data_IF_662354550797
#
_entry.id   IF_662354550797
#
_cell.length_a   1.000
_cell.length_b   1.000
_cell.length_c   1.000
_cell.angle_alpha   90.00
_cell.angle_beta   90.00
_cell.angle_gamma   90.00
#
_symmetry.space_group_name_H-M   'P 1'
#
loop_
_entity.id
_entity.type
_entity.pdbx_description
1 polymer ?
#
# COMPACT_ATOMS: atom_id res chain seq x y z
N UNK A 1 -11.45 29.06 26.24
CA UNK A 1 -11.01 27.45 25.59
C UNK A 1 -9.09 27.65 25.28
N UNK A 2 -8.89 28.86 25.15
CA UNK A 2 -7.52 29.07 25.08
C UNK A 2 -6.75 28.70 26.26
N UNK A 3 -7.25 29.07 27.48
CA UNK A 3 -6.60 28.76 28.85
C UNK A 3 -6.79 27.15 29.03
N UNK A 4 -8.07 26.75 28.73
CA UNK A 4 -7.89 24.88 28.93
C UNK A 4 -6.63 24.54 28.30
N UNK A 5 -6.82 25.02 26.52
CA UNK A 5 -5.43 24.30 25.91
C UNK A 5 -4.28 24.67 26.46
N UNK A 6 -3.60 25.95 26.76
CA UNK A 6 -2.56 26.27 27.80
C UNK A 6 -2.24 25.35 28.71
N UNK A 7 -3.39 25.50 29.60
CA UNK A 7 -2.95 24.08 30.99
C UNK A 7 -3.43 22.95 30.44
N UNK A 8 -3.85 22.39 29.64
CA UNK A 8 -3.45 21.00 28.79
C UNK A 8 -1.84 20.86 28.51
N UNK A 9 -1.37 21.70 27.89
CA UNK A 9 -0.01 22.07 26.86
C UNK A 9 1.09 22.14 28.11
N UNK A 10 0.88 23.15 28.92
CA UNK A 10 1.97 23.13 30.51
C UNK A 10 2.20 21.87 31.13
N UNK A 11 1.11 21.06 31.47
CA UNK A 11 1.31 19.65 32.41
C UNK A 11 2.05 18.39 31.64
N UNK A 12 2.05 18.45 29.60
CA UNK A 12 1.99 17.62 29.19
C UNK A 12 3.69 17.76 29.09
N UNK A 13 4.43 17.30 29.78
CA UNK A 13 6.18 17.22 29.80
C UNK A 13 6.34 16.47 28.75
N UNK A 14 7.34 17.02 27.92
CA UNK A 14 8.08 16.75 27.05
C UNK A 14 8.33 15.20 26.88
N UNK A 15 8.74 14.39 27.60
CA UNK A 15 9.35 13.38 27.88
C UNK A 15 7.63 12.33 27.91
N UNK A 16 6.83 12.84 28.15
CA UNK A 16 5.55 11.92 28.23
C UNK A 16 4.80 12.29 26.68
N UNK A 17 5.09 13.41 26.00
CA UNK A 17 4.86 13.21 24.82
C UNK A 17 5.49 12.36 23.59
N UNK A 18 7.27 12.49 23.89
CA UNK A 18 8.02 11.19 23.06
C UNK A 18 7.74 10.19 23.43
N UNK A 19 7.04 9.86 24.33
CA UNK A 19 6.89 8.30 24.66
C UNK A 19 5.49 8.10 24.18
N UNK A 20 4.52 8.72 24.23
CA UNK A 20 2.84 8.62 23.04
C UNK A 20 3.33 8.45 22.19
N UNK A 21 4.09 9.87 21.33
CA UNK A 21 4.37 9.52 19.90
C UNK A 21 5.26 7.98 19.15
N UNK A 22 6.17 7.66 20.38
CA UNK A 22 6.99 6.26 19.86
C UNK A 22 6.12 4.67 20.15
N UNK A 23 4.58 5.37 21.05
CA UNK A 23 4.19 4.22 21.48
C UNK A 23 2.91 4.45 19.86
N UNK A 24 2.73 5.47 19.49
CA UNK A 24 1.89 5.52 18.57
C UNK A 24 2.40 5.16 16.98
N UNK A 25 3.53 5.36 17.15
CA UNK A 25 4.43 4.34 15.51
C UNK A 25 4.66 3.12 15.85
N UNK A 26 4.32 2.46 17.35
CA UNK A 26 4.92 0.84 17.36
C UNK A 26 3.54 0.37 17.42
N UNK A 27 1.93 1.61 17.52
CA UNK A 27 0.74 1.25 17.26
C UNK A 27 0.47 1.06 15.83
N UNK A 28 0.88 1.88 14.60
CA UNK A 28 1.02 1.72 13.40
C UNK A 28 1.89 0.45 12.85
N UNK A 29 3.32 -0.09 13.43
CA UNK A 29 3.67 -1.17 12.72
C UNK A 29 2.91 -2.27 13.37
N UNK A 30 2.17 -2.47 14.49
CA UNK A 30 1.08 -3.42 15.15
C UNK A 30 0.03 -3.60 13.71
N UNK A 31 -0.84 -2.72 13.99
CA UNK A 31 -2.09 -2.59 13.13
C UNK A 31 -2.13 -2.77 11.45
N UNK A 32 -0.24 -2.06 10.94
CA UNK A 32 -0.34 -3.22 10.18
C UNK A 32 0.24 -4.47 9.48
N UNK A 33 0.88 -4.86 10.59
CA UNK A 33 1.38 -5.70 10.57
C UNK A 33 0.42 -7.08 10.86
N UNK A 34 -0.98 -6.85 11.85
CA UNK A 34 -2.32 -7.40 11.94
C UNK A 34 -2.80 -7.34 10.53
N UNK A 35 -3.19 -6.45 9.72
CA UNK A 35 -3.30 -5.79 8.65
C UNK A 35 -3.35 -6.89 7.47
N UNK A 36 -1.76 -6.88 6.92
CA UNK A 36 -0.98 -7.86 6.43
C UNK A 36 -1.16 -9.24 6.27
N UNK A 37 -1.79 -9.79 7.61
CA UNK A 37 -2.06 -11.13 8.11
C UNK A 37 -3.23 -11.47 7.88
N UNK A 38 -4.30 -10.69 7.82
CA UNK A 38 -5.51 -10.63 8.41
C UNK A 38 -6.40 -10.54 6.88
N UNK A 39 -6.68 -11.26 5.67
CA UNK A 39 -7.17 -11.56 4.63
C UNK A 39 -8.24 -10.30 4.37
N UNK A 40 -9.20 -9.97 5.42
CA UNK A 40 -10.38 -8.94 5.42
C UNK A 40 -9.70 -7.19 6.33
N UNK A 41 -8.49 -7.57 6.08
CA UNK A 41 -7.88 -5.83 7.00
C UNK A 41 -7.68 -5.14 5.83
N UNK A 42 -8.44 -4.49 4.85
CA UNK A 42 -8.04 -3.63 4.20
C UNK A 42 -7.36 -2.99 3.75
N UNK A 43 -5.96 -3.66 3.24
CA UNK A 43 -5.08 -3.33 2.17
C UNK A 43 -5.26 -3.37 0.91
N UNK A 44 -5.22 -2.13 0.57
CA UNK A 44 -5.65 -2.02 -1.02
C UNK A 44 -4.84 -2.72 -1.74
N UNK A 45 -4.59 -3.98 -2.35
CA UNK A 45 -3.59 -4.46 -3.09
C UNK A 45 -3.98 -3.90 -4.83
N UNK A 46 -3.22 -3.54 -5.70
CA UNK A 46 -3.45 -3.51 -6.67
C UNK A 46 -4.18 -4.60 -7.51
N UNK A 47 -4.65 -5.53 -6.98
CA UNK A 47 -5.67 -6.46 -7.54
C UNK A 47 -6.54 -5.86 -8.14
N UNK A 48 -6.92 -6.15 -9.09
CA UNK A 48 -8.03 -5.17 -10.07
C UNK A 48 -9.28 -6.75 -10.09
N UNK A 49 -8.65 -7.59 -9.93
CA UNK A 49 -9.65 -8.64 -9.31
C UNK A 49 -10.00 -8.75 -7.76
N UNK A 50 -10.93 -8.03 -7.54
CA UNK A 50 -11.95 -7.29 -6.29
C UNK A 50 -11.18 -8.94 -5.50
N UNK A 51 -10.58 -8.82 -4.38
CA UNK A 51 -11.00 -9.57 -3.43
C UNK A 51 -11.57 -8.98 -2.69
N UNK A 52 -12.71 -9.68 -2.17
CA UNK A 52 -13.73 -8.91 -1.41
C UNK A 52 -13.53 -8.75 -0.11
N UNK A 53 -14.16 -7.22 0.33
CA UNK A 53 -13.86 -7.00 1.16
C UNK A 53 -14.83 -7.79 2.41
N UNK A 54 -14.49 -8.66 2.62
CA UNK A 54 -15.61 -9.79 3.47
C UNK A 54 -15.73 -9.45 4.75
N UNK A 55 -15.87 -8.39 5.02
CA UNK A 55 -16.24 -7.82 6.15
C UNK A 55 -15.75 -6.37 6.61
N UNK A 56 -17.04 -5.44 5.91
CA UNK A 56 -16.81 -3.70 6.17
C UNK A 56 -16.92 -3.60 7.80
N UNK A 57 -17.52 -4.08 8.68
CA UNK A 57 -17.82 -3.83 9.86
C UNK A 57 -16.92 -4.05 10.77
N UNK A 58 -16.50 -5.16 10.80
CA UNK A 58 -15.33 -5.68 11.40
C UNK A 58 -14.39 -4.75 10.89
N UNK A 59 -13.57 -4.54 9.80
CA UNK A 59 -12.73 -3.22 9.32
C UNK A 59 -12.85 -1.76 9.57
N UNK A 60 -13.96 -1.40 10.16
CA UNK A 60 -14.64 0.00 10.59
C UNK A 60 -14.40 -0.69 12.26
N UNK A 61 -14.60 -1.61 13.01
CA UNK A 61 -14.56 -1.96 14.45
C UNK A 61 -13.12 -2.42 14.73
N UNK A 62 -12.51 -3.06 13.81
CA UNK A 62 -10.88 -3.22 13.95
C UNK A 62 -10.20 -1.12 14.00
N UNK A 63 -10.37 -0.42 13.16
CA UNK A 63 -9.95 0.45 13.01
C UNK A 63 -10.14 1.47 13.84
N UNK A 64 -11.51 1.53 14.84
CA UNK A 64 -11.62 2.43 15.49
C UNK A 64 -11.03 2.05 17.14
N UNK A 65 -11.37 0.45 17.10
CA UNK A 65 -11.26 -0.08 18.67
C UNK A 65 -9.48 -0.51 18.67
N UNK A 66 -8.75 -0.75 17.60
CA UNK A 66 -7.61 -1.10 17.62
C UNK A 66 -6.64 -0.17 18.37
N UNK A 67 -6.70 1.24 18.12
CA UNK A 67 -6.05 2.61 19.38
C UNK A 67 -6.61 2.57 20.74
N UNK A 68 -7.57 2.08 20.67
CA UNK A 68 -8.45 2.14 21.87
C UNK A 68 -7.80 1.17 23.03
N UNK A 69 -8.24 0.09 22.39
CA UNK A 69 -7.82 -1.20 23.06
C UNK A 69 -5.84 -1.05 23.75
N UNK A 70 -5.14 -0.60 22.45
CA UNK A 70 -3.99 -0.15 22.42
C UNK A 70 -3.73 0.77 23.48
N UNK A 71 -4.33 1.79 23.84
CA UNK A 71 -4.22 3.10 25.41
C UNK A 71 -4.51 2.14 26.76
N UNK A 72 -5.11 1.27 26.60
CA UNK A 72 -5.69 0.46 27.72
C UNK A 72 -4.68 -0.43 27.95
N UNK A 73 -4.30 -1.18 27.17
CA UNK A 73 -3.01 -1.96 27.37
C UNK A 73 -2.03 -1.37 27.93
N UNK A 74 -1.10 -0.48 27.32
CA UNK A 74 -0.46 0.50 27.48
C UNK A 74 -0.51 1.31 28.96
N UNK A 75 -1.43 1.60 29.49
CA UNK A 75 -2.01 2.24 30.75
C UNK A 75 -1.86 1.26 32.06
N UNK A 76 -2.42 -0.10 31.74
CA UNK A 76 -2.38 -1.03 32.58
C UNK A 76 -0.84 -1.73 32.37
N UNK A 77 0.03 -2.08 31.44
CA UNK A 77 0.89 -2.10 31.86
C UNK A 77 1.99 -0.75 32.52
N UNK A 78 1.61 0.28 32.21
CA UNK A 78 2.81 1.05 32.88
C UNK A 78 2.17 1.01 34.20
N UNK A 79 1.03 0.67 34.93
CA UNK A 79 0.56 0.52 36.33
C UNK A 79 1.27 -0.74 37.01
N UNK A 80 1.36 -1.17 36.15
CA UNK A 80 2.27 -2.75 36.68
C UNK A 80 3.53 -2.53 36.66
N UNK A 81 4.05 -1.86 36.18
CA UNK A 81 5.40 -1.19 36.58
C UNK A 81 5.84 -0.26 36.90
N UNK A 82 4.81 0.50 37.78
CA UNK A 82 4.49 2.29 38.58
C UNK A 82 4.58 3.36 37.79
N UNK A 83 4.50 3.09 36.79
CA UNK A 83 4.81 4.38 35.53
C UNK A 83 3.74 5.13 35.37
N UNK A 84 2.71 5.20 36.46
CA UNK A 84 1.46 6.13 36.52
C UNK A 84 1.36 7.30 35.47
N UNK A 85 2.30 8.01 35.90
CA UNK A 85 2.70 9.32 35.40
C UNK A 85 2.58 9.62 33.63
N UNK A 86 3.05 8.31 33.47
CA UNK A 86 3.04 8.41 31.66
C UNK A 86 1.58 8.37 31.05
N UNK A 87 0.48 7.79 31.94
CA UNK A 87 -1.04 7.32 31.59
C UNK A 87 -1.93 9.02 31.68
N UNK A 88 -0.98 9.90 31.96
CA UNK A 88 -1.55 11.20 31.86
C UNK A 88 -2.00 11.50 30.17
N UNK A 89 -2.82 12.22 29.88
CA UNK A 89 -3.44 12.60 28.61
C UNK A 89 -3.08 11.13 27.53
N UNK A 90 -3.02 9.82 28.23
CA UNK A 90 -2.81 8.81 27.35
C UNK A 90 -3.62 8.48 25.57
N UNK A 91 -4.42 9.71 25.48
CA UNK A 91 -5.61 9.86 24.41
C UNK A 91 -4.73 10.06 23.29
N UNK A 92 -3.31 10.75 23.89
CA UNK A 92 -2.79 11.56 22.23
C UNK A 92 -1.59 10.50 21.75
N UNK A 93 -1.83 9.05 22.10
CA UNK A 93 -1.24 7.90 21.45
C UNK A 93 -2.46 8.07 20.28
N UNK A 94 -3.61 7.83 20.16
CA UNK A 94 -4.34 7.91 19.01
C UNK A 94 -4.75 9.00 17.98
N UNK A 95 -4.02 9.80 18.77
CA UNK A 95 -4.02 11.56 18.05
C UNK A 95 -3.12 11.25 17.10
N UNK A 96 -1.63 11.01 17.70
CA UNK A 96 -0.41 11.01 16.89
C UNK A 96 -0.42 9.59 16.14
N UNK A 97 -1.12 8.59 16.34
CA UNK A 97 -0.93 7.36 15.41
C UNK A 97 -2.10 7.80 13.92
N UNK A 98 -3.09 8.59 13.85
CA UNK A 98 -4.06 8.98 13.32
C UNK A 98 -3.00 10.03 12.79
N UNK A 99 -2.66 10.65 13.21
CA UNK A 99 -1.49 12.01 12.30
C UNK A 99 -0.06 11.41 11.39
N UNK A 100 0.29 10.17 11.86
CA UNK A 100 1.31 9.81 11.35
C UNK A 100 0.53 8.91 10.58
N UNK A 101 -0.43 8.34 10.38
CA UNK A 101 -0.92 6.91 9.67
C UNK A 101 -1.24 8.37 8.13
N UNK A 102 -1.96 9.39 8.36
CA UNK A 102 -2.22 10.50 7.31
C UNK A 102 -0.76 11.07 6.72
N UNK A 103 0.16 11.27 7.21
CA UNK A 103 1.43 11.28 6.69
C UNK A 103 1.98 10.62 6.02
N UNK A 104 2.10 9.01 6.54
CA UNK A 104 2.39 7.75 5.57
C UNK A 104 1.44 7.82 4.54
N UNK A 105 0.29 7.92 4.45
CA UNK A 105 -0.67 7.58 2.89
C UNK A 105 -0.15 9.10 2.02
N UNK A 106 0.11 10.50 2.59
CA UNK A 106 0.88 11.16 1.98
C UNK A 106 1.96 11.20 1.33
N UNK A 107 2.82 10.97 1.70
CA UNK A 107 4.04 10.25 1.86
C UNK A 107 3.91 9.12 0.44
N UNK A 108 3.15 8.23 0.46
CA UNK A 108 3.36 6.83 -0.08
C UNK A 108 2.41 7.37 -1.41
N UNK A 109 1.82 8.66 -1.61
CA UNK A 109 1.27 9.40 -2.74
C UNK A 109 -0.21 8.06 -2.97
N UNK A 110 -0.68 7.17 -1.55
CA UNK A 110 -2.00 6.20 -2.00
C UNK A 110 -3.02 7.25 -1.41
N UNK A 111 -3.28 8.41 -1.59
CA UNK A 111 -4.04 9.51 -0.96
C UNK A 111 -5.21 9.42 -1.71
N UNK A 112 -5.02 9.28 -3.43
CA UNK A 112 -6.18 9.45 -4.33
C UNK A 112 -6.59 7.82 -4.16
N UNK A 113 -6.24 7.07 -3.54
CA UNK A 113 -6.73 5.38 -3.45
C UNK A 113 -7.64 5.73 -2.04
N UNK A 114 -7.29 6.64 -0.90
CA UNK A 114 -8.18 6.07 0.02
C UNK A 114 -9.38 7.08 -0.12
N UNK A 115 -9.91 6.57 0.91
CA UNK A 115 -11.82 7.01 0.96
C UNK A 115 -11.68 8.36 1.95
N UNK A 116 -11.39 9.53 1.78
CA UNK A 116 -11.13 10.59 2.99
C UNK A 116 -12.47 10.82 3.84
N UNK A 117 -13.92 10.26 3.38
CA UNK A 117 -14.70 10.39 4.30
C UNK A 117 -15.24 9.01 5.69
N UNK A 118 -14.78 8.00 4.96
CA UNK A 118 -14.84 6.78 5.54
C UNK A 118 -13.59 7.07 6.76
N UNK A 119 -12.33 7.81 6.03
CA UNK A 119 -11.41 7.85 6.97
C UNK A 119 -11.86 9.19 8.56
N UNK A 120 -12.65 9.95 7.87
CA UNK A 120 -12.78 11.27 8.71
C UNK A 120 -13.71 10.15 9.97
N UNK A 121 -14.72 9.81 9.49
CA UNK A 121 -15.70 8.81 10.63
C UNK A 121 -14.49 8.06 11.84
N UNK A 122 -13.71 7.58 10.94
CA UNK A 122 -12.42 6.15 11.82
C UNK A 122 -12.31 7.43 13.02
N UNK A 123 -11.60 8.58 12.44
CA UNK A 123 -10.93 9.63 13.09
C UNK A 123 -11.55 9.99 14.47
N UNK A 124 -12.40 10.59 13.88
CA UNK A 124 -13.95 10.79 14.67
C UNK A 124 -14.04 10.28 15.95
N UNK A 125 -14.78 9.47 15.46
CA UNK A 125 -15.05 7.64 16.50
C UNK A 125 -14.02 7.26 16.98
N UNK A 126 -12.76 7.10 16.92
CA UNK A 126 -11.57 6.39 17.57
C UNK A 126 -10.76 7.06 18.47
N UNK A 127 -10.97 8.28 18.23
CA UNK A 127 -10.52 10.23 19.30
C UNK A 127 -11.34 9.98 20.14
N UNK A 128 -12.99 10.62 19.44
CA UNK A 128 -13.94 9.95 20.67
C UNK A 128 -13.66 9.16 21.59
N UNK A 129 -13.61 7.92 21.11
CA UNK A 129 -13.61 6.74 21.95
C UNK A 129 -12.55 6.96 22.51
N UNK A 130 -11.58 7.14 22.86
CA UNK A 130 -10.27 7.05 23.22
C UNK A 130 -10.11 8.55 24.29
N UNK A 131 -10.46 9.48 24.01
CA UNK A 131 -11.42 10.19 24.90
C UNK A 131 -11.79 9.70 26.28
N UNK A 132 -13.18 9.51 25.80
CA UNK A 132 -14.02 8.60 26.91
C UNK A 132 -13.34 7.69 27.47
N UNK A 133 -12.84 6.83 27.12
CA UNK A 133 -11.76 5.25 27.94
C UNK A 133 -11.22 6.07 28.76
N UNK A 134 -10.73 7.42 28.37
CA UNK A 134 -9.62 8.23 29.42
C UNK A 134 -9.93 8.35 30.92
N UNK A 135 -11.54 8.90 30.59
CA UNK A 135 -12.01 9.55 31.62
C UNK A 135 -12.36 8.30 32.57
N UNK A 136 -12.55 6.95 31.91
CA UNK A 136 -12.53 6.04 32.92
C UNK A 136 -11.56 5.18 33.46
N UNK A 137 -10.31 5.42 32.77
CA UNK A 137 -9.28 5.34 33.16
C UNK A 137 -8.73 6.28 34.36
N UNK A 138 -8.79 7.18 34.32
CA UNK A 138 -8.55 8.39 35.19
C UNK A 138 -9.24 8.02 36.64
N UNK A 139 -11.03 7.26 36.35
CA UNK A 139 -11.90 6.54 37.74
C UNK A 139 -11.59 5.59 38.12
N UNK A 140 -10.89 4.76 37.68
CA UNK A 140 -10.39 3.72 38.19
C UNK A 140 -9.31 3.22 38.87
N UNK A 141 -9.52 3.12 40.30
CA UNK A 141 -8.35 2.77 41.03
C UNK A 141 -7.69 1.57 40.84
N UNK A 142 -7.78 0.63 40.02
CA UNK A 142 -7.02 -0.61 39.78
C UNK A 142 -7.62 -1.27 37.69
N UNK A 143 -6.66 -1.12 36.99
CA UNK A 143 -6.83 -1.19 35.69
C UNK A 143 -6.70 -2.68 35.14
N UNK A 144 -5.90 -3.54 35.71
CA UNK A 144 -5.71 -4.55 35.50
C UNK A 144 -7.15 -5.26 36.08
N UNK A 145 -7.73 -6.28 34.81
CA UNK A 145 -8.98 -6.96 35.20
C UNK A 145 -8.66 -8.02 36.29
N UNK A 146 -9.90 -8.41 37.01
CA UNK A 146 -10.01 -9.35 37.82
C UNK A 146 -9.78 -10.90 36.88
N UNK A 147 -9.08 -11.68 37.11
CA UNK A 147 -9.65 -13.13 36.23
C UNK A 147 -10.99 -13.26 36.33
N UNK A 148 -11.40 -13.17 37.43
CA UNK A 148 -13.36 -13.64 36.98
C UNK A 148 -13.57 -12.74 36.00
N UNK A 149 -13.61 -11.43 35.77
CA UNK A 149 -14.19 -10.47 35.22
C UNK A 149 -13.14 -10.65 33.52
N UNK A 150 -12.42 -10.99 33.65
CA UNK A 150 -12.18 -11.50 32.15
C UNK A 150 -12.99 -12.65 31.31
N UNK A 151 -12.78 -13.79 32.30
CA UNK A 151 -14.48 -14.97 32.04
C UNK A 151 -15.57 -14.66 31.66
N UNK A 152 -16.06 -13.36 31.77
CA UNK A 152 -17.51 -12.60 31.57
C UNK A 152 -17.11 -11.58 30.08
N UNK A 153 -15.91 -11.53 29.77
CA UNK A 153 -15.48 -10.39 28.82
C UNK A 153 -15.85 -11.69 27.59
N UNK A 154 -15.10 -12.55 27.87
CA UNK A 154 -15.02 -13.87 26.68
C UNK A 154 -16.22 -13.81 26.01
N UNK A 155 -17.30 -13.99 26.56
CA UNK A 155 -18.39 -13.55 26.03
C UNK A 155 -18.84 -12.95 24.48
N UNK A 156 -18.47 -11.53 25.18
CA UNK A 156 -18.68 -10.17 24.13
C UNK A 156 -16.96 -10.98 22.95
N UNK A 157 -16.09 -11.42 23.08
CA UNK A 157 -15.39 -11.47 22.10
C UNK A 157 -15.85 -12.73 21.39
N UNK A 158 -16.31 -13.88 21.45
CA UNK A 158 -17.29 -14.95 20.86
C UNK A 158 -18.44 -14.38 20.28
N UNK A 159 -19.13 -13.52 20.92
CA UNK A 159 -20.34 -12.82 19.96
C UNK A 159 -19.43 -11.75 18.79
N UNK A 160 -18.84 -11.30 19.29
CA UNK A 160 -17.69 -10.45 18.17
C UNK A 160 -17.46 -11.57 16.85
N UNK A 161 -16.74 -12.66 17.54
CA UNK A 161 -16.26 -13.14 16.20
C UNK A 161 -17.52 -14.06 15.75
N UNK A 162 -18.87 -14.45 16.39
CA UNK A 162 -19.67 -14.93 15.87
C UNK A 162 -20.30 -13.48 14.53
N UNK A 163 -20.56 -12.65 15.08
CA UNK A 163 -20.72 -10.92 14.16
C UNK A 163 -20.14 -11.41 13.27
N UNK A 164 -18.56 -10.97 13.00
CA UNK A 164 -17.48 -11.00 12.00
C UNK A 164 -18.10 -12.02 10.76
N UNK A 165 -18.19 -13.41 11.68
CA UNK A 165 -18.38 -14.38 10.13
C UNK A 165 -19.68 -14.51 9.53
N UNK A 166 -20.76 -13.95 10.22
CA UNK A 166 -22.27 -13.53 9.35
C UNK A 166 -22.26 -12.53 9.11
N UNK A 167 -21.24 -11.12 9.14
CA UNK A 167 -21.26 -10.21 8.29
C UNK A 167 -20.44 -10.16 7.13
N UNK A 168 -21.20 -10.96 6.28
CA UNK A 168 -20.54 -10.85 5.12
C UNK A 168 -21.30 -9.73 3.88
N UNK A 169 -21.25 -8.55 4.15
CA UNK A 169 -21.89 -7.56 3.48
C UNK A 169 -20.84 -6.67 2.56
N UNK A 170 -21.41 -6.85 1.46
CA UNK A 170 -20.48 -6.07 0.06
C UNK A 170 -21.25 -4.89 -0.09
N UNK A 171 -20.27 -4.01 0.71
CA UNK A 171 -20.36 -2.58 0.90
C UNK A 171 -19.58 -1.86 -0.01
N UNK A 172 -19.58 -1.51 -1.32
CA UNK A 172 -18.62 -0.26 -1.96
C UNK A 172 -17.55 -1.03 -2.71
N UNK A 173 -18.19 -2.02 -3.83
CA UNK A 173 -17.40 -2.61 -4.95
C UNK A 173 -16.91 -1.50 -6.03
N UNK A 174 -18.11 -1.10 -6.58
CA UNK A 174 -17.74 0.27 -7.15
C UNK A 174 -17.37 1.39 -6.87
N UNK A 175 -17.13 1.70 -5.76
CA UNK A 175 -16.41 2.57 -5.03
C UNK A 175 -14.77 2.07 -5.62
N UNK A 176 -14.59 1.13 -5.04
CA UNK A 176 -13.11 0.89 -5.03
C UNK A 176 -12.56 0.25 -6.01
N UNK A 177 -13.29 -0.06 -6.98
CA UNK A 177 -12.63 -0.43 -8.58
C UNK A 177 -12.64 1.21 -9.28
N UNK A 178 -13.79 1.93 -9.31
CA UNK A 178 -13.42 3.62 -9.57
C UNK A 178 -12.70 4.20 -9.22
N UNK A 179 -12.10 3.86 -7.69
CA UNK A 179 -10.80 4.59 -7.05
C UNK A 179 -8.91 4.13 -7.35
N UNK A 180 -9.38 3.01 -7.97
CA UNK A 180 -8.02 2.11 -8.74
C UNK A 180 -7.82 2.69 -10.11
N UNK A 181 -8.85 2.77 -10.90
CA UNK A 181 -9.15 3.01 -12.10
C UNK A 181 -8.44 4.90 -12.59
N UNK A 182 -9.15 5.79 -11.42
CA UNK A 182 -8.50 6.96 -11.41
C UNK A 182 -7.12 7.27 -11.05
N UNK A 183 -6.56 6.07 -10.35
CA UNK A 183 -5.51 6.34 -9.73
C UNK A 183 -4.18 5.26 -10.76
N UNK A 184 -4.73 4.50 -11.78
CA UNK A 184 -4.24 3.93 -12.92
C UNK A 184 -3.90 4.94 -13.41
N UNK A 185 -4.81 5.78 -13.91
CA UNK A 185 -5.41 6.82 -14.79
C UNK A 185 -4.50 7.65 -14.57
N UNK A 186 -4.43 8.20 -13.52
CA UNK A 186 -3.67 9.88 -12.92
C UNK A 186 -1.97 9.02 -13.13
N UNK A 187 -1.72 8.61 -12.20
CA UNK A 187 -0.26 7.95 -12.57
C UNK A 187 0.39 7.72 -13.93
N UNK A 188 -0.42 7.09 -15.09
CA UNK A 188 -0.10 7.13 -16.67
C UNK A 188 -0.01 8.46 -16.79
N UNK A 189 -0.78 9.28 -16.51
CA UNK A 189 -0.80 10.92 -17.30
C UNK A 189 0.68 11.32 -16.73
N UNK A 190 0.46 10.68 -15.57
CA UNK A 190 1.86 11.65 -14.82
C UNK A 190 2.83 10.88 -14.95
N UNK A 191 3.23 10.32 -16.04
CA UNK A 191 4.51 9.51 -16.06
C UNK A 191 4.58 9.48 -17.19
N UNK A 192 3.20 9.45 -18.17
CA UNK A 192 3.84 9.81 -19.68
C UNK A 192 3.93 11.37 -20.06
N UNK A 193 3.51 12.29 -19.16
CA UNK A 193 4.07 13.72 -19.01
C UNK A 193 5.83 13.76 -18.74
N UNK A 194 6.03 13.08 -18.43
CA UNK A 194 7.90 13.30 -17.97
C UNK A 194 8.77 12.08 -18.27
N UNK A 195 7.81 11.41 -19.29
CA UNK A 195 8.86 10.09 -19.97
C UNK A 195 8.42 9.87 -20.99
N UNK A 196 7.69 10.61 -21.49
CA UNK A 196 7.01 10.28 -22.97
C UNK A 196 8.27 10.22 -24.21
N UNK A 197 9.01 11.35 -24.13
CA UNK A 197 9.81 11.45 -25.01
C UNK A 197 10.89 10.04 -25.12
N UNK A 198 11.20 9.84 -23.48
CA UNK A 198 12.39 8.53 -23.35
C UNK A 198 11.70 7.09 -24.23
N UNK A 199 10.53 7.15 -23.61
CA UNK A 199 9.66 5.82 -23.92
C UNK A 199 9.74 6.08 -25.88
N UNK A 200 8.68 7.11 -26.18
CA UNK A 200 8.69 7.34 -28.02
C UNK A 200 9.77 6.95 -28.44
N UNK A 201 10.87 7.61 -27.96
CA UNK A 201 12.17 7.69 -28.88
C UNK A 201 13.33 5.98 -29.20
N UNK A 202 12.94 5.31 -27.99
CA UNK A 202 12.89 4.00 -27.44
C UNK A 202 11.65 2.67 -28.38
N UNK A 203 10.75 2.89 -27.80
CA UNK A 203 9.66 2.04 -28.39
C UNK A 203 8.65 3.15 -29.77
N UNK A 204 8.23 2.18 -30.42
CA UNK A 204 7.56 2.75 -32.06
C UNK A 204 6.30 1.96 -32.00
N UNK A 205 6.26 1.30 -30.66
CA UNK A 205 5.03 0.49 -30.89
C UNK A 205 3.76 0.89 -29.69
N UNK A 206 2.69 0.90 -29.78
CA UNK A 206 1.66 1.07 -28.58
C UNK A 206 1.92 -0.45 -27.51
N UNK A 207 1.98 -1.63 -27.72
CA UNK A 207 1.68 -2.45 -26.81
C UNK A 207 3.16 -2.43 -25.71
N UNK A 208 4.69 -1.96 -26.28
CA UNK A 208 5.88 -1.83 -25.53
C UNK A 208 5.70 -0.45 -24.28
N UNK A 209 4.93 0.24 -25.27
CA UNK A 209 4.56 1.52 -24.67
C UNK A 209 3.73 1.56 -23.07
N UNK A 210 2.38 0.43 -23.42
CA UNK A 210 1.60 0.22 -22.45
C UNK A 210 2.16 -0.49 -21.17
N UNK A 211 3.07 -1.54 -21.79
CA UNK A 211 3.59 -2.86 -20.50
C UNK A 211 4.47 -1.42 -20.02
N UNK A 212 5.37 -1.00 -20.56
CA UNK A 212 6.62 0.07 -19.86
C UNK A 212 6.14 1.04 -18.63
N UNK A 213 4.45 1.56 -18.75
CA UNK A 213 4.03 2.29 -18.46
C UNK A 213 3.47 1.39 -17.16
N UNK A 214 3.46 -0.02 -17.66
CA UNK A 214 2.42 -0.67 -16.22
C UNK A 214 2.89 -1.19 -15.71
N UNK A 215 3.99 -1.66 -16.01
CA UNK A 215 5.19 -2.34 -15.05
C UNK A 215 5.70 -0.37 -14.21
N UNK A 216 5.84 0.57 -15.09
CA UNK A 216 6.33 2.11 -14.01
C UNK A 216 5.04 2.29 -12.84
N UNK A 217 3.72 2.24 -12.67
CA UNK A 217 3.10 2.37 -12.25
C UNK A 217 2.69 1.03 -11.17
N UNK A 218 3.24 -0.17 -11.28
CA UNK A 218 2.79 -1.15 -10.26
C UNK A 218 4.02 -0.92 -9.44
N UNK A 219 5.27 -0.77 -9.87
CA UNK A 219 6.67 -0.56 -9.16
C UNK A 219 6.29 0.76 -8.53
N UNK A 220 6.23 1.77 -8.82
CA UNK A 220 6.01 3.04 -8.26
C UNK A 220 4.89 2.97 -7.01
N UNK A 221 3.97 1.98 -7.04
CA UNK A 221 2.82 1.79 -6.15
C UNK A 221 3.71 0.93 -5.04
N UNK A 222 4.28 -0.26 -5.19
CA UNK A 222 5.06 -1.23 -4.79
C UNK A 222 6.05 -0.21 -3.38
N UNK A 223 6.80 0.54 -4.40
CA UNK A 223 8.10 1.24 -4.13
C UNK A 223 7.90 3.02 -4.21
N UNK A 224 7.23 3.80 -3.59
CA UNK A 224 6.66 4.96 -3.28
C UNK A 224 8.23 5.40 -2.91
N UNK A 225 7.99 6.99 -3.75
CA UNK A 225 9.06 8.13 -3.71
C UNK A 225 10.30 7.92 -2.57
N UNK A 226 9.51 7.59 -1.44
CA UNK A 226 9.68 7.62 0.07
C UNK A 226 10.69 6.41 -0.30
N UNK A 227 10.08 5.42 -0.26
CA UNK A 227 11.05 3.80 -0.12
C UNK A 227 12.40 3.81 -1.12
N UNK A 228 11.67 3.97 -2.45
CA UNK A 228 13.24 4.44 -3.08
C UNK A 228 14.55 5.47 -2.57
N UNK A 229 13.97 6.43 -2.29
CA UNK A 229 14.96 7.41 -1.34
C UNK A 229 15.68 6.32 -0.27
N UNK A 230 15.14 6.17 0.44
CA UNK A 230 15.72 4.87 1.41
C UNK A 230 16.73 4.06 0.65
N UNK A 231 16.33 3.17 -0.70
CA UNK A 231 16.70 2.01 -0.81
C UNK A 231 18.03 3.10 -1.91
N UNK A 232 18.02 3.87 -2.38
CA UNK A 232 19.21 4.78 -2.64
C UNK A 232 20.30 5.35 -1.64
N UNK A 233 19.75 5.50 -0.41
CA UNK A 233 20.56 5.92 1.01
C UNK A 233 21.23 4.40 1.29
N UNK A 234 20.37 3.18 1.30
CA UNK A 234 21.40 1.86 1.34
C UNK A 234 22.10 1.80 0.92
N UNK A 235 21.87 1.83 -0.84
CA UNK A 235 23.10 1.60 -1.69
C UNK A 235 24.24 2.80 -1.49
N UNK A 236 23.64 3.80 -1.17
CA UNK A 236 25.60 4.86 -0.97
C UNK A 236 26.22 4.37 -0.06
N UNK A 237 25.14 3.54 1.31
CA UNK A 237 26.16 3.35 2.87
C UNK A 237 26.61 2.09 1.81
N UNK A 238 26.28 0.92 1.43
CA UNK A 238 26.44 -0.42 1.61
C UNK A 238 26.90 -0.89 0.48
N UNK A 239 26.93 -0.07 -1.01
CA UNK A 239 27.57 -0.25 -1.69
C UNK A 239 27.55 -1.49 -2.64
N UNK A 240 26.87 -2.27 -2.03
CA UNK A 240 25.96 -3.88 -2.32
C UNK A 240 24.94 -3.36 -3.66
N UNK A 241 24.90 -4.47 -4.83
CA UNK A 241 24.03 -4.50 -5.93
C UNK A 241 23.06 -4.43 -5.07
N UNK A 242 22.13 -3.83 -5.81
CA UNK A 242 20.38 -2.97 -5.29
C UNK A 242 19.51 -2.83 -6.39
N UNK A 243 17.83 -3.14 -6.12
CA UNK A 243 17.34 -2.61 -6.79
C UNK A 243 17.12 -0.97 -6.95
N UNK A 244 17.52 -0.10 -7.86
CA UNK A 244 16.72 1.05 -7.83
C UNK A 244 16.27 1.48 -9.12
N UNK A 245 16.03 2.90 -8.83
CA UNK A 245 15.17 3.53 -9.64
C UNK A 245 13.47 3.70 -9.81
N UNK A 246 13.15 3.81 -10.88
CA UNK A 246 11.58 3.89 -10.76
C UNK A 246 11.30 1.99 -11.23
N UNK A 247 11.69 1.77 -12.34
CA UNK A 247 11.65 0.79 -12.62
C UNK A 247 12.35 -0.45 -12.39
N UNK A 248 13.03 -0.67 -10.75
CA UNK A 248 13.80 -0.98 -9.72
C UNK A 248 14.24 -1.88 -10.15
N UNK A 249 15.10 -1.80 -11.20
CA UNK A 249 16.46 -2.66 -11.87
C UNK A 249 17.64 -2.98 -10.53
N UNK A 250 18.18 -4.26 -11.03
CA UNK A 250 19.08 -4.60 -9.88
C UNK A 250 20.83 -4.48 -10.86
N UNK A 251 21.08 -3.64 -10.08
CA UNK A 251 22.66 -2.96 -10.70
C UNK A 251 23.27 -2.54 -9.20
N UNK A 252 24.51 -2.84 -9.83
CA UNK A 252 25.73 -2.73 -8.73
C UNK A 252 26.52 -1.30 -9.12
N UNK A 253 25.62 -0.43 -10.00
CA UNK A 253 26.01 1.05 -9.85
C UNK A 253 24.83 2.23 -9.34
N UNK A 254 25.36 2.77 -9.53
CA UNK A 254 24.27 4.32 -8.94
C UNK A 254 23.20 4.51 -10.68
N UNK A 255 21.82 4.47 -10.57
CA UNK A 255 21.04 4.92 -11.24
C UNK A 255 20.47 5.46 -11.20
N UNK A 256 20.28 6.65 -12.20
CA UNK A 256 18.54 7.14 -11.80
C UNK A 256 17.42 6.57 -12.47
N UNK A 257 16.47 7.56 -12.41
CA UNK A 257 15.02 6.71 -12.49
C UNK A 257 14.73 6.87 -14.35
N UNK A 258 15.69 8.09 -15.23
CA UNK A 258 15.69 7.69 -16.98
C UNK A 258 16.85 6.60 -16.91
N UNK A 259 17.77 6.39 -16.34
CA UNK A 259 18.46 4.99 -16.71
C UNK A 259 17.94 3.63 -16.21
N UNK A 260 17.24 3.68 -15.31
CA UNK A 260 16.19 2.49 -15.35
C UNK A 260 15.31 2.19 -16.09
N UNK A 261 14.49 3.30 -16.70
CA UNK A 261 13.91 3.11 -17.61
C UNK A 261 14.41 2.40 -18.61
N UNK A 262 15.51 3.39 -19.44
CA UNK A 262 15.93 2.72 -20.14
C UNK A 262 16.59 1.17 -20.02
N UNK A 263 17.33 0.97 -19.25
CA UNK A 263 17.36 -0.51 -18.88
C UNK A 263 16.49 -1.75 -18.76
N UNK A 264 15.02 -1.13 -18.25
CA UNK A 264 14.27 -1.73 -18.06
C UNK A 264 13.61 -1.93 -19.28
N UNK A 265 13.40 -1.20 -20.38
CA UNK A 265 12.96 -1.51 -22.13
C UNK A 265 13.61 -2.00 -22.95
N UNK A 266 15.14 -2.03 -22.49
CA UNK A 266 15.87 -3.02 -22.87
C UNK A 266 15.62 -4.86 -22.56
N UNK A 267 15.04 -5.13 -21.48
CA UNK A 267 15.05 -6.54 -20.85
C UNK A 267 13.63 -6.53 -20.92
N UNK A 268 12.99 -5.59 -21.41
CA UNK A 268 11.42 -6.20 -22.05
C UNK A 268 11.83 -6.47 -23.53
N UNK A 269 12.59 -5.84 -23.96
CA UNK A 269 12.51 -6.20 -25.43
C UNK A 269 13.26 -7.34 -25.56
N UNK A 270 13.91 -7.70 -24.91
CA UNK A 270 15.09 -9.26 -24.68
C UNK A 270 14.17 -10.74 -24.47
N UNK A 271 13.18 -10.27 -22.94
CA UNK A 271 12.57 -10.74 -22.60
C UNK A 271 11.54 -11.45 -23.08
N UNK A 272 10.55 -10.12 -24.24
CA UNK A 272 9.93 -10.55 -25.36
C UNK A 272 10.35 -11.48 -26.30
N UNK A 273 11.85 -11.19 -27.12
CA UNK A 273 12.53 -11.99 -28.06
C UNK A 273 12.57 -13.76 -27.34
N UNK A 274 12.75 -13.59 -26.30
CA UNK A 274 13.12 -15.13 -25.68
C UNK A 274 11.90 -15.75 -25.78
N UNK A 275 10.47 -15.22 -25.21
CA UNK A 275 9.22 -15.85 -25.22
C UNK A 275 8.60 -15.87 -26.75
N UNK A 276 8.87 -15.26 -27.51
CA UNK A 276 8.56 -15.33 -29.15
C UNK A 276 9.15 -16.54 -29.73
N UNK A 277 10.07 -16.87 -29.66
CA UNK A 277 10.98 -18.26 -29.86
C UNK A 277 10.73 -19.15 -29.11
N UNK A 278 9.94 -19.44 -28.08
CA UNK A 278 8.96 -20.44 -27.61
C UNK A 278 7.86 -21.06 -27.96
N UNK A 279 7.11 -19.44 -28.15
CA UNK A 279 5.92 -19.99 -27.95
C UNK A 279 5.50 -20.24 -29.79
N UNK A 280 6.61 -19.98 -30.40
CA UNK A 280 5.77 -20.04 -32.26
C UNK A 280 5.07 -21.12 -32.44
N UNK A 281 4.64 -22.19 -32.02
CA UNK A 281 3.43 -23.22 -32.05
C UNK A 281 2.46 -23.10 -31.34
N UNK A 282 2.09 -21.91 -30.75
CA UNK A 282 1.08 -21.56 -30.10
C UNK A 282 0.12 -21.29 -30.60
N UNK A 283 -1.41 -21.56 -30.27
CA UNK A 283 -2.27 -20.72 -31.09
C UNK A 283 -2.64 -19.13 -30.54
N UNK A 284 -2.44 -18.18 -31.38
CA UNK A 284 -2.30 -16.74 -31.04
C UNK A 284 -2.77 -16.08 -29.43
N UNK A 285 -1.52 -15.86 -29.51
CA UNK A 285 -1.46 -15.28 -28.45
C UNK A 285 -2.40 -14.02 -28.24
N UNK A 286 -3.18 -13.22 -27.08
CA UNK A 286 -3.20 -12.07 -27.10
C UNK A 286 -2.54 -11.00 -26.17
N UNK A 287 -2.87 -9.54 -26.58
CA UNK A 287 -1.97 -8.81 -26.11
C UNK A 287 -1.58 -8.99 -24.52
N UNK A 288 -2.78 -9.44 -23.99
CA UNK A 288 -2.89 -9.51 -22.21
C UNK A 288 -1.75 -10.27 -21.90
N UNK A 289 -2.11 -11.48 -22.35
CA UNK A 289 -1.65 -12.55 -22.30
C UNK A 289 0.22 -12.57 -22.93
N UNK A 290 0.66 -11.70 -23.83
CA UNK A 290 2.09 -11.59 -23.94
C UNK A 290 2.65 -10.32 -22.73
N UNK A 291 1.97 -9.77 -22.42
CA UNK A 291 2.30 -8.37 -21.34
C UNK A 291 2.24 -9.28 -20.04
N UNK A 292 1.32 -10.36 -19.98
CA UNK A 292 1.54 -11.24 -18.46
C UNK A 292 3.37 -12.19 -18.80
N UNK A 293 3.35 -12.57 -19.51
CA UNK A 293 4.67 -13.66 -19.63
C UNK A 293 5.78 -12.73 -19.90
N UNK A 294 5.97 -11.17 -20.36
CA UNK A 294 6.96 -10.58 -20.60
C UNK A 294 7.12 -10.02 -19.05
N UNK A 295 6.43 -9.83 -18.16
CA UNK A 295 6.18 -9.31 -16.87
C UNK A 295 6.22 -10.33 -16.15
N UNK A 296 6.31 -11.92 -16.18
CA UNK A 296 6.93 -12.81 -15.59
C UNK A 296 7.96 -13.33 -15.77
N UNK A 297 8.40 -12.47 -16.64
CA UNK A 297 10.34 -12.95 -16.74
C UNK A 297 10.45 -11.53 -16.69
N UNK A 298 10.36 -10.38 -16.50
CA UNK A 298 10.50 -9.25 -15.89
C UNK A 298 10.87 -9.49 -14.07
N UNK A 299 9.86 -10.21 -13.80
CA UNK A 299 10.18 -10.51 -12.04
C UNK A 299 9.83 -11.72 -11.84
N UNK A 300 10.90 -13.00 -12.33
CA UNK A 300 10.93 -14.03 -12.03
C UNK A 300 10.43 -14.55 -10.82
N UNK A 301 9.79 -15.69 -10.71
CA UNK A 301 9.21 -16.33 -9.72
C UNK A 301 7.53 -15.62 -8.96
N UNK A 302 7.15 -14.81 -8.96
CA UNK A 302 5.96 -13.73 -8.56
C UNK A 302 5.24 -13.84 -9.95
N UNK A 303 4.45 -14.63 -9.57
CA UNK A 303 3.13 -14.90 -10.91
C UNK A 303 2.18 -13.42 -10.23
N UNK A 304 1.92 -13.54 -9.07
CA UNK A 304 0.78 -12.40 -8.31
C UNK A 304 1.97 -10.91 -9.48
N UNK A 305 3.07 -10.79 -9.23
CA UNK A 305 3.32 -9.25 -9.69
C UNK A 305 2.98 -9.51 -11.85
N UNK A 306 3.29 -10.59 -12.25
CA UNK A 306 2.72 -10.50 -13.84
C UNK A 306 1.16 -10.34 -13.54
N UNK A 307 0.06 -10.98 -12.91
CA UNK A 307 -0.95 -10.82 -13.07
C UNK A 307 -1.52 -9.75 -12.94
N UNK A 308 -1.22 -8.81 -11.87
CA UNK A 308 -1.23 -7.35 -11.39
C UNK A 308 -1.04 -6.56 -12.70
N UNK A 309 0.55 -6.43 -12.97
CA UNK A 309 0.92 -5.90 -14.63
C UNK A 309 0.21 -6.00 -15.87
N UNK A 310 -0.09 -7.76 -15.74
CA UNK A 310 -1.02 -7.89 -16.70
C UNK A 310 -2.28 -6.80 -16.76
N UNK A 311 -3.36 -6.57 -15.11
CA UNK A 311 -4.49 -5.87 -15.34
C UNK A 311 -4.71 -4.67 -15.51
N UNK A 312 -3.19 -4.22 -15.12
CA UNK A 312 -2.96 -2.03 -15.22
C UNK A 312 -2.62 -2.04 -16.83
N UNK A 313 -2.15 -2.88 -17.68
CA UNK A 313 -1.74 -3.12 -18.94
C UNK A 313 -3.21 -2.81 -19.71
N UNK A 314 -4.21 -4.09 -19.29
CA UNK A 314 -5.19 -4.23 -20.01
C UNK A 314 -6.22 -2.95 -19.84
N UNK A 315 -6.10 -2.53 -18.60
CA UNK A 315 -6.94 -1.24 -18.50
C UNK A 315 -5.85 0.03 -18.92
N UNK A 316 -5.10 0.04 -19.37
CA UNK A 316 -4.39 1.18 -20.10
C UNK A 316 -4.24 0.84 -21.65
N UNK A 317 -4.38 -0.43 -21.75
CA UNK A 317 -4.41 -0.27 -23.03
C UNK A 317 -5.73 -0.32 -24.10
N UNK A 318 -6.86 -0.61 -23.04
CA UNK A 318 -8.10 -0.12 -23.45
C UNK A 318 -8.67 1.25 -23.27
N UNK A 319 -7.54 2.38 -22.76
CA UNK A 319 -8.39 3.24 -22.10
C UNK A 319 -7.64 4.33 -22.87
N UNK A 320 -6.33 4.04 -23.62
CA UNK A 320 -5.39 4.94 -23.96
C UNK A 320 -5.22 4.87 -25.52
N UNK A 321 -4.86 3.34 -26.29
CA UNK A 321 -4.72 3.18 -26.91
C UNK A 321 -6.02 1.92 -27.85
N UNK A 322 -5.57 2.64 -29.07
CA UNK A 322 -6.31 2.07 -30.33
C UNK A 322 -6.74 0.48 -30.84
N UNK A 323 -5.10 -0.01 -30.65
CA UNK A 323 -5.10 -1.13 -31.42
C UNK A 323 -4.21 -1.90 -30.97
N UNK A 324 -3.98 -3.20 -30.60
CA UNK A 324 -3.48 -3.94 -30.17
C UNK A 324 -2.70 -5.22 -30.94
N UNK A 325 -1.28 -5.64 -30.86
CA UNK A 325 -1.22 -6.90 -31.53
C UNK A 325 -2.24 -7.61 -31.24
N UNK A 326 -2.74 -8.45 -31.66
CA UNK A 326 -4.01 -10.14 -31.97
C UNK A 326 -3.24 -11.13 -32.46
N UNK A 327 -2.00 -11.21 -33.05
CA UNK A 327 -1.29 -12.71 -33.28
C UNK A 327 0.15 -12.50 -33.22
N UNK A 328 -0.04 -13.85 -33.39
CA UNK A 328 1.37 -14.27 -33.24
C UNK A 328 2.66 -13.43 -34.13
N UNK A 329 2.48 -13.32 -35.53
CA UNK A 329 2.89 -12.88 -36.12
C UNK A 329 3.56 -11.20 -36.26
N UNK A 330 2.13 -10.31 -35.87
CA UNK A 330 2.55 -9.17 -35.26
C UNK A 330 3.30 -9.02 -33.90
N UNK A 331 3.31 -9.81 -33.41
CA UNK A 331 4.48 -9.92 -31.73
C UNK A 331 5.55 -10.00 -32.41
N UNK A 332 5.87 -11.06 -33.03
CA UNK A 332 7.16 -11.46 -33.69
C UNK A 332 7.97 -10.06 -34.85
N UNK A 333 7.08 -9.46 -35.61
CA UNK A 333 7.22 -8.55 -36.35
C UNK A 333 8.22 -7.34 -35.20
N UNK A 334 7.24 -6.77 -34.61
CA UNK A 334 7.49 -5.90 -33.36
C UNK A 334 8.72 -6.61 -32.23
N UNK A 335 9.05 -7.44 -32.02
CA UNK A 335 9.79 -8.16 -31.59
C UNK A 335 11.14 -7.54 -31.85
N UNK A 336 10.97 -8.13 -33.59
CA UNK A 336 12.45 -8.73 -34.29
C UNK A 336 12.59 -6.63 -34.83
N UNK A 337 11.60 -5.84 -35.05
CA UNK A 337 11.84 -4.60 -35.17
C UNK A 337 12.24 -4.12 -34.40
N UNK A 338 11.80 -4.12 -32.82
CA UNK A 338 12.58 -3.36 -31.44
C UNK A 338 13.59 -3.54 -31.28
N UNK A 339 14.65 -5.26 -31.89
CA UNK A 339 15.74 -5.53 -31.67
C UNK A 339 16.65 -5.04 -32.41
N UNK A 340 16.64 -4.69 -33.87
CA UNK A 340 17.20 -4.74 -35.12
C UNK A 340 17.56 -3.38 -34.80
N UNK A 341 16.78 -2.23 -34.86
CA UNK A 341 16.78 -0.67 -34.63
C UNK A 341 18.02 -0.18 -33.67
N UNK A 342 18.06 -1.36 -33.01
CA UNK A 342 18.92 -1.09 -31.52
C UNK A 342 20.60 -1.67 -31.31
N UNK A 343 20.80 -2.46 -32.56
CA UNK A 343 22.67 -3.03 -32.73
C UNK A 343 22.93 -1.61 -33.21
#
# INVERSE_FOLDING_TARGET
MEVVISEIFAEYCWYIAITHFALAVVLFFIVNWIGARAISVGYMQMNIVIQEDTAPAFNFLFKVLAPVVFIVLCAAGFEAIDLTSFNKNIYFVTIFYWIFRVLFVLCTSRGKLTNWWEQIIYWAASIGLSIWVYTLIESVTNILPDPQSLLEQLWILIIMFIYSILNKVEISREGTIKRKNNYIISRYTTFKKKYDTIIKEFFHNDFYEALTYSIMIYEDFNRPRVVRWIEYLRFWITRKPHTLGIMQVTTDKFIDNEESIRLSMQKIVKDSRDIMKHYSDSPSPDANYVAFLIAHNYNPGDYKYASEVRDIFSQIATTFYKTMPDSYDEFEKIANYEHTTRI
#
